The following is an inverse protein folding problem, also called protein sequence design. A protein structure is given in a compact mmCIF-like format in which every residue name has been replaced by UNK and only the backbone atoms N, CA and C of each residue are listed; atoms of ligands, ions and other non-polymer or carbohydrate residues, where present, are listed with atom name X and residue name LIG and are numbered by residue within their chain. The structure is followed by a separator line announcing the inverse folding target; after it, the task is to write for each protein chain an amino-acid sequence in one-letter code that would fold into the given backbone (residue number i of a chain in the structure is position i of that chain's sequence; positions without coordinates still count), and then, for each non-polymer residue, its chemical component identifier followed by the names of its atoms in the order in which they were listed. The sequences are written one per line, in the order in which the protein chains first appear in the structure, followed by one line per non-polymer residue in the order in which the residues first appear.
data_IF_370352699592
#
_entry.id   IF_370352699592
#
_cell.length_a   1.000
_cell.length_b   1.000
_cell.length_c   1.000
_cell.angle_alpha   90.00
_cell.angle_beta   90.00
_cell.angle_gamma   90.00
#
_symmetry.space_group_name_H-M   'P 1'
#
loop_
_entity.id
_entity.type
_entity.pdbx_description
1 polymer ?
#
# COMPACT_ATOMS: atom_id res chain seq x y z
N UNK A 1 14.21 -24.18 -32.77
CA UNK A 1 14.49 -25.18 -31.77
C UNK A 1 13.60 -24.94 -30.64
N UNK A 2 13.21 -25.96 -30.00
CA UNK A 2 12.94 -26.24 -28.38
C UNK A 2 13.56 -26.73 -27.64
N UNK A 3 14.17 -25.42 -26.95
CA UNK A 3 15.06 -25.99 -25.40
C UNK A 3 14.86 -26.50 -24.89
N UNK A 4 13.49 -26.61 -24.24
CA UNK A 4 12.94 -26.88 -23.05
C UNK A 4 11.53 -27.23 -23.08
N UNK A 5 10.71 -28.01 -22.62
CA UNK A 5 9.43 -28.23 -22.50
C UNK A 5 9.05 -28.59 -21.32
N UNK A 6 8.30 -27.58 -20.56
CA UNK A 6 7.71 -27.93 -18.93
C UNK A 6 6.39 -27.79 -18.76
N UNK A 7 6.07 -28.94 -17.86
CA UNK A 7 4.81 -29.03 -17.74
C UNK A 7 4.39 -28.96 -16.20
N UNK A 8 3.47 -27.90 -15.90
CA UNK A 8 3.17 -27.40 -14.62
C UNK A 8 2.24 -28.58 -14.54
N UNK A 9 2.11 -28.69 -13.03
CA UNK A 9 1.25 -29.48 -12.32
C UNK A 9 0.91 -29.19 -11.07
N UNK A 10 -0.61 -29.32 -10.45
CA UNK A 10 -0.58 -28.66 -8.71
C UNK A 10 0.27 -29.66 -8.55
N UNK A 11 0.69 -29.02 -7.00
CA UNK A 11 1.67 -29.63 -6.17
C UNK A 11 0.48 -29.99 -4.89
N UNK A 12 0.67 -31.71 -4.64
CA UNK A 12 0.04 -31.84 -3.64
C UNK A 12 -0.35 -31.03 -2.34
N UNK A 13 -1.03 -31.45 -1.71
CA UNK A 13 -1.48 -30.35 -0.36
C UNK A 13 -0.74 -31.03 0.78
N UNK A 14 0.53 -31.01 1.01
CA UNK A 14 1.55 -31.69 2.40
C UNK A 14 2.18 -30.66 2.56
N UNK A 15 3.08 -31.54 3.99
CA UNK A 15 3.96 -30.36 4.57
C UNK A 15 5.18 -29.85 3.77
N UNK A 16 5.55 -30.32 2.61
CA UNK A 16 6.54 -29.52 2.39
C UNK A 16 6.26 -28.22 1.29
N UNK A 17 5.08 -28.36 1.02
CA UNK A 17 3.76 -27.07 0.34
C UNK A 17 4.06 -25.91 1.68
N UNK A 18 3.51 -26.37 2.73
CA UNK A 18 3.28 -26.03 3.83
C UNK A 18 4.40 -24.69 4.23
N UNK A 19 5.40 -25.49 4.36
CA UNK A 19 6.89 -24.70 4.87
C UNK A 19 7.49 -24.05 3.78
N UNK A 20 6.88 -24.50 2.43
CA UNK A 20 7.43 -23.40 1.45
C UNK A 20 6.75 -22.11 1.05
N UNK A 21 5.42 -22.31 1.77
CA UNK A 21 4.49 -21.35 1.27
C UNK A 21 4.64 -20.44 2.80
N UNK A 22 4.51 -21.00 3.69
CA UNK A 22 4.73 -19.87 5.04
C UNK A 22 6.44 -20.67 5.96
N UNK A 23 7.44 -19.90 5.49
CA UNK A 23 8.86 -20.64 5.99
C UNK A 23 8.78 -20.09 7.28
N UNK A 24 7.95 -18.88 7.53
CA UNK A 24 8.38 -17.95 8.95
C UNK A 24 7.23 -18.65 9.83
N UNK A 25 6.28 -19.45 9.19
CA UNK A 25 5.30 -19.37 10.11
C UNK A 25 4.93 -21.26 10.74
N UNK A 26 4.85 -21.59 11.66
CA UNK A 26 4.61 -23.27 12.08
C UNK A 26 3.09 -23.81 11.55
N UNK A 27 3.17 -23.99 10.48
CA UNK A 27 2.37 -24.64 9.72
C UNK A 27 2.27 -25.85 9.20
N UNK A 28 1.63 -27.01 10.20
CA UNK A 28 2.17 -28.33 10.28
C UNK A 28 0.81 -28.92 9.76
N UNK A 29 -0.32 -28.70 9.89
CA UNK A 29 -1.34 -28.78 9.58
C UNK A 29 -2.22 -28.62 7.96
N UNK A 30 -3.38 -29.41 7.58
CA UNK A 30 -3.95 -28.78 6.15
C UNK A 30 -4.77 -27.58 6.60
N UNK A 31 -5.72 -28.04 8.32
CA UNK A 31 -5.88 -26.48 9.23
C UNK A 31 -4.92 -25.54 9.05
N UNK A 32 -4.20 -25.53 9.53
CA UNK A 32 -3.07 -24.44 10.08
C UNK A 32 -2.68 -24.12 8.79
N UNK A 33 -2.74 -24.67 7.38
CA UNK A 33 -2.65 -23.70 6.17
C UNK A 33 -3.81 -23.09 5.82
N UNK A 34 -5.01 -24.13 5.44
CA UNK A 34 -6.44 -23.00 5.25
C UNK A 34 -6.35 -21.86 5.92
N UNK A 35 -5.67 -21.95 7.39
CA UNK A 35 -6.15 -21.06 8.21
C UNK A 35 -4.94 -19.57 7.93
N UNK A 36 -3.88 -19.65 7.64
CA UNK A 36 -2.81 -18.64 7.33
C UNK A 36 -3.27 -18.50 5.88
N UNK A 37 -3.81 -19.22 5.02
CA UNK A 37 -4.33 -18.37 3.44
C UNK A 37 -5.60 -17.72 3.98
N UNK A 38 -6.47 -18.23 4.56
CA UNK A 38 -7.62 -17.29 5.16
C UNK A 38 -7.27 -16.06 5.81
N UNK A 39 -6.25 -16.19 6.95
CA UNK A 39 -5.41 -14.69 7.35
C UNK A 39 -4.54 -13.70 6.26
N UNK A 40 -4.15 -14.50 5.31
CA UNK A 40 -3.55 -13.54 4.33
C UNK A 40 -4.27 -12.84 3.46
N UNK A 41 -5.71 -13.81 3.26
CA UNK A 41 -6.45 -13.36 2.43
C UNK A 41 -7.87 -11.97 2.85
N UNK A 42 -7.35 -12.32 4.05
CA UNK A 42 -8.90 -11.24 5.03
C UNK A 42 -8.30 -9.97 5.53
N UNK A 43 -6.60 -10.29 5.50
CA UNK A 43 -5.32 -8.91 5.31
C UNK A 43 -5.53 -7.90 3.73
N UNK A 44 -5.34 -8.86 2.73
CA UNK A 44 -5.75 -8.52 1.37
C UNK A 44 -6.60 -7.63 0.94
N UNK A 45 -7.81 -8.33 1.03
CA UNK A 45 -9.13 -7.75 0.88
C UNK A 45 -9.52 -6.44 1.88
N UNK A 46 -9.30 -6.76 3.22
CA UNK A 46 -8.92 -5.05 3.71
C UNK A 46 -8.39 -4.48 3.41
N UNK A 47 -7.40 -4.25 2.97
CA UNK A 47 -6.37 -3.58 2.40
C UNK A 47 -6.94 -2.79 1.20
N UNK A 48 -7.82 -4.04 0.31
CA UNK A 48 -8.38 -3.31 -0.95
C UNK A 48 -9.70 -2.36 -0.52
N UNK A 49 -10.11 -2.81 0.25
CA UNK A 49 -11.63 -2.71 0.78
C UNK A 49 -10.98 -0.60 1.33
N UNK A 50 -10.23 -0.48 2.25
CA UNK A 50 -9.64 0.33 2.92
C UNK A 50 -8.98 1.06 1.68
N UNK A 51 -8.49 0.92 0.11
CA UNK A 51 -7.90 1.64 -0.83
C UNK A 51 -9.40 2.25 -1.36
N UNK A 52 -10.17 1.54 -1.36
CA UNK A 52 -11.43 1.34 -1.64
C UNK A 52 -12.58 2.83 -1.43
N UNK A 53 -12.37 2.83 -0.12
CA UNK A 53 -12.68 3.78 0.58
C UNK A 53 -12.03 4.98 0.81
N UNK A 54 -10.89 5.04 0.88
CA UNK A 54 -9.99 6.22 0.59
C UNK A 54 -10.76 6.57 -0.65
N UNK A 55 -11.06 6.14 -2.00
CA UNK A 55 -10.54 6.47 -2.73
C UNK A 55 -12.52 7.22 -2.92
N UNK A 56 -13.05 6.57 -2.85
CA UNK A 56 -14.52 7.16 -2.68
C UNK A 56 -14.71 8.35 -1.77
N UNK A 57 -14.14 8.39 -0.24
CA UNK A 57 -13.93 9.46 0.28
C UNK A 57 -13.40 10.54 0.08
N UNK A 58 -12.16 10.45 -1.26
CA UNK A 58 -11.53 11.23 -1.33
C UNK A 58 -12.43 12.18 -3.09
N UNK A 59 -13.29 11.25 -3.86
CA UNK A 59 -14.06 11.77 -4.74
C UNK A 59 -14.99 12.41 -3.97
N UNK A 60 -15.59 12.07 -3.19
CA UNK A 60 -17.04 12.95 -2.38
C UNK A 60 -16.46 14.36 -1.97
N UNK A 61 -15.23 14.32 -0.95
CA UNK A 61 -14.56 15.48 -0.59
C UNK A 61 -14.20 16.76 -1.75
N UNK A 62 -13.97 15.88 -2.83
CA UNK A 62 -13.29 16.52 -3.96
C UNK A 62 -14.97 17.13 -4.95
N UNK A 63 -15.78 16.09 -5.23
CA UNK A 63 -16.95 16.76 -5.88
C UNK A 63 -17.50 17.87 -4.65
N UNK A 64 -17.76 17.73 -3.42
CA UNK A 64 -18.53 18.69 -3.06
C UNK A 64 -17.49 20.44 -1.99
N UNK A 65 -16.33 19.82 -2.02
CA UNK A 65 -15.32 21.08 -2.21
C UNK A 65 -15.95 22.17 -2.70
N UNK A 66 -16.10 22.91 -1.92
CA UNK A 66 -16.71 24.58 -2.74
C UNK A 66 -15.98 25.88 -3.30
N UNK A 67 -14.93 25.04 -2.46
CA UNK A 67 -13.13 26.38 -3.00
C UNK A 67 -13.09 26.26 -4.45
N UNK A 68 -12.53 27.38 -5.18
CA UNK A 68 -12.23 27.56 -6.35
C UNK A 68 -10.60 27.42 -6.77
N UNK A 69 -10.56 26.97 -7.90
CA UNK A 69 -8.83 26.96 -8.23
C UNK A 69 -8.92 27.95 -9.63
N UNK A 70 -7.56 28.51 -9.62
CA UNK A 70 -7.20 29.36 -10.30
C UNK A 70 -6.86 28.88 -11.82
N UNK A 71 -8.28 28.18 -12.37
CA UNK A 71 -7.87 27.12 -13.71
C UNK A 71 -7.24 27.30 -14.62
N UNK A 72 -7.31 28.91 -15.19
CA UNK A 72 -6.18 29.33 -16.31
C UNK A 72 -4.92 29.82 -15.90
N UNK A 73 -4.50 29.58 -14.57
CA UNK A 73 -3.03 29.96 -14.34
C UNK A 73 -2.88 28.57 -14.46
N UNK A 74 -3.10 27.42 -13.54
CA UNK A 74 -3.00 25.89 -13.45
C UNK A 74 -2.80 25.51 -14.61
N UNK A 75 -3.41 25.96 -15.87
CA UNK A 75 -3.24 25.13 -17.33
C UNK A 75 -2.10 25.68 -17.85
N UNK A 76 -1.72 27.18 -17.63
CA UNK A 76 -0.39 27.10 -18.31
C UNK A 76 0.85 26.30 -17.45
N UNK A 77 0.53 26.78 -16.43
CA UNK A 77 1.66 25.90 -14.65
C UNK A 77 1.89 24.35 -15.37
N UNK A 78 1.14 23.75 -15.40
CA UNK A 78 1.35 22.33 -16.08
C UNK A 78 1.50 21.99 -17.10
N UNK A 79 1.46 22.83 -18.21
CA UNK A 79 2.04 22.84 -19.66
C UNK A 79 3.63 23.12 -19.60
N UNK A 80 3.96 24.38 -19.28
CA UNK A 80 4.85 25.02 -18.59
C UNK A 80 5.89 23.67 -17.79
N UNK A 81 5.56 22.81 -16.89
CA UNK A 81 6.25 22.53 -16.06
C UNK A 81 6.24 20.92 -16.32
N UNK A 82 5.64 20.32 -17.85
CA UNK A 82 5.35 19.10 -18.19
C UNK A 82 5.99 19.08 -19.48
N UNK A 83 6.67 20.49 -20.35
CA UNK A 83 7.25 20.56 -21.26
C UNK A 83 8.38 20.04 -22.08
N UNK A 84 8.07 18.91 -23.17
CA UNK A 84 8.86 18.04 -23.85
C UNK A 84 8.79 16.48 -23.05
N UNK A 85 7.76 16.48 -21.77
CA UNK A 85 7.19 15.23 -21.30
C UNK A 85 5.87 14.20 -21.93
N UNK A 86 4.90 15.67 -22.18
CA UNK A 86 3.24 15.23 -22.48
C UNK A 86 3.03 16.27 -23.27
N UNK A 87 2.28 15.92 -24.44
CA UNK A 87 1.58 17.32 -25.64
C UNK A 87 0.66 18.02 -24.64
N UNK A 88 0.77 19.93 -24.81
CA UNK A 88 -0.21 20.60 -24.46
C UNK A 88 -1.43 20.09 -24.43
N UNK A 89 -1.96 19.18 -25.72
CA UNK A 89 -3.36 18.93 -25.86
C UNK A 89 -3.72 17.92 -24.82
N UNK A 90 -3.28 17.07 -24.75
CA UNK A 90 -3.04 16.37 -23.15
C UNK A 90 -3.22 16.66 -21.96
N UNK A 91 -2.37 17.50 -21.79
CA UNK A 91 -2.97 18.35 -20.66
C UNK A 91 -4.04 19.10 -20.54
N UNK A 92 -4.41 19.86 -21.51
CA UNK A 92 -6.11 20.33 -21.80
C UNK A 92 -7.07 19.73 -21.47
N UNK A 93 -7.00 18.39 -22.38
CA UNK A 93 -8.23 17.79 -22.47
C UNK A 93 -8.18 16.72 -21.48
N UNK A 94 -7.22 16.18 -20.54
CA UNK A 94 -6.96 15.73 -18.81
C UNK A 94 -6.96 16.77 -18.23
N UNK A 95 -7.33 17.64 -18.44
CA UNK A 95 -7.51 18.94 -17.35
C UNK A 95 -8.53 18.53 -15.82
N UNK A 96 -9.47 18.37 -16.02
CA UNK A 96 -10.41 17.83 -14.75
C UNK A 96 -9.68 17.21 -13.92
N UNK A 97 -8.81 15.99 -14.44
CA UNK A 97 -8.20 14.96 -13.82
C UNK A 97 -7.22 15.66 -12.62
N UNK A 98 -6.25 16.41 -13.37
CA UNK A 98 -5.11 17.14 -12.81
C UNK A 98 -5.81 18.68 -11.69
N UNK A 99 -6.91 19.36 -12.26
CA UNK A 99 -7.55 20.04 -11.10
C UNK A 99 -8.14 19.29 -10.25
N UNK A 100 -8.80 17.98 -10.00
CA UNK A 100 -9.35 17.38 -9.03
C UNK A 100 -7.94 16.59 -8.38
N UNK A 101 -7.13 15.79 -8.61
CA UNK A 101 -5.96 15.96 -8.09
C UNK A 101 -5.35 16.84 -7.27
N UNK A 102 -4.87 17.94 -7.39
CA UNK A 102 -5.06 19.46 -7.37
C UNK A 102 -5.83 19.16 -6.18
N UNK A 103 -7.32 19.69 -6.16
CA UNK A 103 -7.92 20.15 -5.11
C UNK A 103 -7.96 18.50 -3.74
N UNK A 104 -7.62 17.25 -4.32
CA UNK A 104 -7.58 16.74 -3.26
C UNK A 104 -6.09 16.36 -2.73
N UNK A 105 -4.65 17.10 -3.26
CA UNK A 105 -3.82 17.36 -2.17
C UNK A 105 -4.22 18.50 -1.39
N UNK A 106 -4.63 19.50 -1.66
CA UNK A 106 -5.12 20.75 -0.84
C UNK A 106 -6.08 20.24 0.49
N UNK A 107 -7.08 19.46 0.35
CA UNK A 107 -8.02 18.77 0.87
C UNK A 107 -7.06 17.97 1.66
N UNK A 108 -5.92 17.20 1.36
CA UNK A 108 -5.81 16.23 2.17
C UNK A 108 -4.51 16.89 3.00
N UNK A 109 -3.94 18.20 2.77
CA UNK A 109 -2.98 18.84 3.31
C UNK A 109 -3.99 19.15 4.84
N UNK A 110 -4.95 19.79 4.20
CA UNK A 110 -5.65 20.15 5.34
C UNK A 110 -6.42 19.49 6.42
N UNK A 111 -6.39 18.05 5.79
CA UNK A 111 -6.73 16.81 7.16
C UNK A 111 -5.66 16.27 7.86
N UNK A 112 -4.57 16.54 7.57
CA UNK A 112 -3.44 16.81 7.73
C UNK A 112 -3.13 17.52 8.84
N UNK A 113 -3.23 18.74 9.03
CA UNK A 113 -3.28 20.03 9.67
C UNK A 113 -3.97 19.79 10.83
N UNK A 114 -5.35 19.15 10.66
CA UNK A 114 -6.88 19.15 11.33
C UNK A 114 -6.88 18.16 12.47
N UNK A 115 -6.27 17.02 11.65
CA UNK A 115 -5.78 16.09 12.41
C UNK A 115 -4.57 15.40 12.82
N UNK A 116 -3.66 16.72 13.12
CA UNK A 116 -1.91 16.28 13.55
C UNK A 116 -1.44 14.97 12.29
N UNK A 117 -1.85 14.70 11.51
CA UNK A 117 -1.35 13.24 11.24
C UNK A 117 -0.14 13.51 10.68
N UNK A 118 1.01 12.83 11.61
CA UNK A 118 2.72 12.61 10.49
C UNK A 118 2.86 11.45 10.57
N UNK A 119 3.80 11.10 9.59
CA UNK A 119 4.52 9.97 10.15
C UNK A 119 6.47 10.56 9.74
N UNK A 120 6.59 9.71 11.26
CA UNK A 120 7.96 9.85 11.63
C UNK A 120 8.62 9.09 10.61
N UNK A 121 9.79 9.40 10.86
CA UNK A 121 11.63 8.77 10.27
C UNK A 121 11.25 7.18 11.05
N UNK A 122 11.01 6.98 12.30
CA UNK A 122 11.15 5.98 12.65
C UNK A 122 10.01 5.13 12.42
N UNK A 123 8.72 5.20 12.02
CA UNK A 123 7.62 4.58 11.58
C UNK A 123 8.21 3.66 10.43
N UNK A 124 8.89 5.15 9.47
CA UNK A 124 9.15 4.29 8.67
C UNK A 124 9.96 3.27 8.47
N UNK A 125 11.15 3.69 8.98
CA UNK A 125 12.15 2.60 9.50
C UNK A 125 11.56 1.17 10.32
N UNK A 126 10.51 1.70 11.04
CA UNK A 126 10.13 0.34 11.90
C UNK A 126 9.17 -0.48 10.56
N UNK A 127 8.66 0.05 10.09
CA UNK A 127 8.00 -0.79 8.39
C UNK A 127 9.14 -1.41 7.71
N UNK A 128 9.94 -0.83 7.73
CA UNK A 128 11.51 -1.40 6.66
C UNK A 128 11.51 -2.78 7.56
N UNK A 129 11.78 -2.47 8.91
CA UNK A 129 12.51 -3.80 9.75
C UNK A 129 11.61 -5.08 9.87
N UNK A 130 10.08 -3.96 10.29
CA UNK A 130 9.02 -5.41 10.40
C UNK A 130 8.67 -6.36 8.50
N UNK A 131 9.42 -5.69 7.59
CA UNK A 131 9.05 -6.59 6.08
C UNK A 131 10.24 -6.99 5.76
N UNK A 132 11.56 -6.93 6.15
CA UNK A 132 12.59 -7.48 6.34
C UNK A 132 12.59 -8.90 6.78
N UNK A 133 12.33 -8.47 8.21
CA UNK A 133 12.05 -9.45 9.48
C UNK A 133 11.36 -10.85 8.57
N UNK A 134 9.71 -10.34 8.01
CA UNK A 134 9.11 -11.09 7.47
C UNK A 134 9.51 -11.59 6.09
N UNK A 135 10.11 -10.88 5.16
CA UNK A 135 10.53 -11.76 4.12
C UNK A 135 12.02 -12.36 3.39
N UNK A 136 13.05 -11.39 4.77
CA UNK A 136 14.09 -12.22 4.25
C UNK A 136 14.89 -12.41 5.43
N UNK A 137 14.51 -11.89 6.76
CA UNK A 137 15.12 -12.62 7.77
C UNK A 137 14.45 -12.94 8.85
N UNK A 138 13.47 -14.19 8.81
CA UNK A 138 12.55 -15.02 9.97
C UNK A 138 13.56 -15.75 10.74
N UNK A 139 12.96 -15.28 11.99
CA UNK A 139 13.75 -15.67 13.21
C UNK A 139 13.50 -17.59 12.59
N UNK A 140 14.80 -17.65 13.33
CA UNK A 140 14.99 -19.42 13.13
C UNK A 140 14.71 -19.98 14.81
N UNK A 141 14.21 -21.41 14.44
CA UNK A 141 13.55 -21.82 15.64
C UNK A 141 14.85 -22.04 16.82
N UNK A 142 15.49 -22.35 16.63
CA UNK A 142 17.35 -22.83 17.34
C UNK A 142 17.94 -21.19 17.33
N UNK A 143 17.35 -19.96 16.74
CA UNK A 143 18.62 -18.87 16.92
C UNK A 143 19.54 -18.84 18.39
N UNK A 144 20.65 -18.44 18.49
CA UNK A 144 21.22 -18.56 19.62
C UNK A 144 21.24 -16.77 19.45
N UNK A 145 21.75 -16.20 20.85
CA UNK A 145 21.76 -14.75 21.12
C UNK A 145 22.55 -14.30 20.44
N UNK A 146 23.54 -14.78 20.11
CA UNK A 146 24.57 -14.24 18.87
C UNK A 146 24.35 -14.19 17.60
N UNK A 147 23.42 -15.56 16.93
CA UNK A 147 22.76 -15.10 15.92
C UNK A 147 21.53 -14.06 15.66
N UNK A 148 20.68 -14.03 16.89
CA UNK A 148 20.14 -13.02 16.92
C UNK A 148 20.19 -11.54 16.85
N UNK A 149 21.37 -11.18 17.24
CA UNK A 149 21.64 -10.37 17.54
C UNK A 149 22.89 -9.35 16.12
N UNK A 150 23.14 -10.14 15.78
CA UNK A 150 23.92 -10.08 14.25
C UNK A 150 22.61 -10.28 13.49
N UNK A 151 21.65 -10.41 13.53
CA UNK A 151 20.71 -10.61 12.15
C UNK A 151 19.69 -9.11 12.92
N UNK A 152 19.45 -8.84 13.64
CA UNK A 152 19.09 -7.46 14.33
C UNK A 152 20.10 -6.52 13.59
N UNK A 153 21.04 -6.38 13.90
CA UNK A 153 22.04 -5.27 13.22
C UNK A 153 22.03 -4.91 12.03
N UNK A 154 22.27 -6.80 11.06
CA UNK A 154 21.50 -6.68 9.78
C UNK A 154 20.38 -5.89 9.55
N UNK A 155 19.60 -6.30 10.15
CA UNK A 155 17.90 -5.87 9.73
C UNK A 155 18.02 -3.94 9.80
N UNK A 156 18.92 -3.71 10.97
CA UNK A 156 18.89 -2.15 11.49
C UNK A 156 19.82 -1.60 10.61
N UNK A 157 21.00 -2.29 9.76
CA UNK A 157 21.30 -1.01 8.70
C UNK A 157 21.08 -1.34 7.43
N UNK A 158 19.99 -2.40 7.14
CA UNK A 158 19.31 -2.83 5.51
C UNK A 158 18.31 -1.68 5.63
N UNK A 159 17.71 -1.31 7.05
CA UNK A 159 16.29 -0.45 7.01
C UNK A 159 16.94 0.97 7.31
N UNK A 160 18.20 1.15 7.41
CA UNK A 160 18.86 2.64 7.46
C UNK A 160 19.32 3.35 6.37
N UNK A 161 19.51 2.26 5.26
CA UNK A 161 20.21 2.35 3.87
C UNK A 161 19.12 2.63 3.15
N UNK A 162 17.75 1.78 3.47
CA UNK A 162 16.70 1.97 2.68
C UNK A 162 16.05 3.62 3.15
N UNK A 163 15.85 3.50 4.11
CA UNK A 163 15.50 5.55 4.48
C UNK A 163 16.25 6.11 4.14
N UNK A 164 17.42 6.19 3.71
CA UNK A 164 18.37 6.88 2.92
C UNK A 164 17.82 7.22 1.58
N UNK A 165 17.68 6.66 0.97
CA UNK A 165 16.83 6.32 -0.38
C UNK A 165 15.03 7.31 -0.38
N UNK A 166 15.87 8.20 -0.98
CA UNK A 166 14.85 9.22 -0.84
C UNK A 166 13.68 8.61 -1.60
N UNK A 167 13.42 7.99 -2.53
CA UNK A 167 12.39 7.64 -3.50
C UNK A 167 11.60 6.57 -2.76
N UNK A 168 12.38 5.52 -2.22
CA UNK A 168 12.07 4.18 -1.52
C UNK A 168 11.18 4.92 -0.12
N UNK A 169 11.83 6.15 0.60
CA UNK A 169 11.65 6.92 1.42
C UNK A 169 10.12 7.30 1.57
N UNK A 170 9.85 7.91 0.19
CA UNK A 170 8.55 8.86 0.04
C UNK A 170 7.40 7.95 0.02
N UNK A 171 7.91 6.89 -0.64
CA UNK A 171 7.03 5.58 -1.24
C UNK A 171 5.85 4.86 0.33
N UNK A 172 6.79 4.95 1.24
CA UNK A 172 6.93 4.42 2.40
C UNK A 172 6.39 5.23 2.85
N UNK A 173 6.58 6.75 3.52
CA UNK A 173 6.13 7.74 4.00
C UNK A 173 4.28 7.89 3.42
N UNK A 174 4.10 7.43 1.85
CA UNK A 174 2.83 7.96 1.24
C UNK A 174 1.79 6.28 1.87
N UNK A 175 2.27 5.33 1.76
CA UNK A 175 1.26 4.47 2.49
C UNK A 175 1.19 4.62 3.47
N UNK A 176 1.89 4.59 4.70
CA UNK A 176 2.07 4.65 5.90
C UNK A 176 0.64 6.06 6.39
N UNK A 177 0.87 7.03 5.45
CA UNK A 177 0.37 8.41 5.86
C UNK A 177 -1.27 8.18 5.23
N UNK A 178 -1.49 7.38 4.10
CA UNK A 178 -3.15 6.93 3.58
C UNK A 178 -3.38 6.12 5.00
N UNK A 179 -2.76 5.10 5.31
CA UNK A 179 -3.28 4.04 6.36
C UNK A 179 -3.46 5.11 7.25
N UNK A 180 -2.99 5.74 7.91
CA UNK A 180 -3.32 6.80 9.03
C UNK A 180 -4.27 7.69 8.76
N UNK A 181 -4.05 8.40 7.64
CA UNK A 181 -5.83 9.12 6.88
C UNK A 181 -6.61 7.96 7.15
N UNK A 182 -6.52 6.87 6.41
CA UNK A 182 -7.87 6.06 6.39
C UNK A 182 -8.57 5.78 7.85
N UNK A 183 -7.90 5.20 8.49
CA UNK A 183 -8.16 5.15 9.60
C UNK A 183 -9.03 6.60 10.48
N UNK A 184 -8.21 7.44 10.33
CA UNK A 184 -8.83 8.79 11.02
C UNK A 184 -10.12 9.22 10.39
N UNK A 185 -10.50 8.88 9.14
CA UNK A 185 -11.67 9.43 8.19
C UNK A 185 -12.75 8.28 8.57
N UNK A 186 -12.11 6.42 8.71
CA UNK A 186 -13.30 5.89 9.26
C UNK A 186 -13.75 6.02 10.74
N UNK A 187 -12.74 6.78 11.34
CA UNK A 187 -13.51 7.17 13.21
C UNK A 187 -13.89 8.20 12.95
N UNK A 188 -13.97 9.04 12.07
CA UNK A 188 -14.47 10.45 12.06
C UNK A 188 -15.76 10.79 10.96
N UNK A 189 -16.25 9.67 9.91
CA UNK A 189 -16.99 9.69 8.70
C UNK A 189 -18.10 8.61 9.07
N UNK A 190 -19.48 8.59 8.71
CA UNK A 190 -20.51 7.45 9.00
C UNK A 190 -20.05 6.35 7.72
N UNK A 191 -19.62 6.04 8.23
CA UNK A 191 -19.66 4.46 7.29
C UNK A 191 -20.69 4.23 7.19
N UNK A 192 -20.93 3.22 6.19
CA UNK A 192 -21.83 2.48 5.89
C UNK A 192 -21.63 0.37 5.57
N UNK A 193 -21.49 0.05 6.55
CA UNK A 193 -20.25 -1.21 6.10
C UNK A 193 -21.65 -2.09 5.14
N UNK A 194 -21.23 -2.78 4.44
CA UNK A 194 -22.12 -4.17 3.63
C UNK A 194 -21.34 -5.02 3.37
N UNK A 195 -22.06 -6.56 3.84
CA UNK A 195 -21.72 -7.69 3.36
C UNK A 195 -21.58 -7.46 2.17
N UNK A 196 -20.99 -8.02 1.18
CA UNK A 196 -20.87 -8.81 -0.58
C UNK A 196 -19.87 -9.74 -0.99
N UNK A 197 -20.24 -10.44 -1.54
CA UNK A 197 -19.87 -11.39 -2.45
C UNK A 197 -18.35 -10.63 -2.81
N UNK A 198 -17.29 -11.77 -3.22
CA UNK A 198 -16.36 -12.13 -3.58
C UNK A 198 -16.16 -11.55 -4.91
N UNK A 199 -17.57 -11.84 -6.20
CA UNK A 199 -17.48 -11.32 -7.49
C UNK A 199 -18.19 -10.13 -7.63
N UNK A 200 -18.94 -9.44 -6.44
CA UNK A 200 -19.46 -8.42 -6.76
C UNK A 200 -18.07 -7.10 -6.10
N UNK A 201 -17.22 -7.49 -5.17
CA UNK A 201 -16.44 -6.77 -4.63
C UNK A 201 -15.20 -6.70 -5.47
N UNK A 202 -14.60 -7.58 -6.63
CA UNK A 202 -14.47 -7.82 -7.69
C UNK A 202 -14.54 -6.53 -9.22
N UNK A 203 -15.95 -7.39 -8.84
CA UNK A 203 -16.93 -5.67 -9.92
C UNK A 203 -16.66 -4.52 -9.50
N UNK A 204 -16.59 -4.02 -8.31
CA UNK A 204 -16.38 -2.59 -7.51
C UNK A 204 -15.17 -2.34 -7.28
N UNK A 205 -14.28 -2.97 -7.22
CA UNK A 205 -12.64 -2.60 -7.37
C UNK A 205 -12.86 -2.15 -8.88
N UNK A 206 -12.92 -2.72 -10.34
CA UNK A 206 -12.83 -2.33 -11.47
C UNK A 206 -13.64 -1.13 -12.32
N UNK A 207 -14.42 -0.55 -11.54
CA UNK A 207 -15.27 0.45 -12.01
C UNK A 207 -14.35 1.53 -11.34
#
# INVERSE_FOLDING_TARGET
LVHSISRVTPHEVNEELYQKAYPAKEVKTDADFRNAIKEDMEKAYAQQADRHFLNEVSKQLVETSTFELPDEFLKRWLIQTNTGKVENKEIIDNYTMYRDSIKWQLIESKLMEQYKLEVSKDEIKTYYKEALISNYFPKAENETEEQAKEREEAIEKIATNMLENKEQGKQIYEFLFDQKLTQTLKENVKCENKEISLDDFSKLLNK
#
